data_IF_665520801018
#
_entry.id   IF_665520801018
#
_cell.length_a   1.000
_cell.length_b   1.000
_cell.length_c   1.000
_cell.angle_alpha   90.00
_cell.angle_beta   90.00
_cell.angle_gamma   90.00
#
_symmetry.space_group_name_H-M   'P 1'
#
loop_
_entity.id
_entity.type
_entity.pdbx_description
1 polymer ?
#
# COMPACT_ATOMS: atom_id res chain seq x y z
N UNK A 1 -20.29 5.45 -17.76
CA UNK A 1 -20.01 4.39 -17.09
C UNK A 1 -21.02 3.66 -17.21
N UNK A 2 -21.26 2.45 -16.54
CA UNK A 2 -22.20 1.62 -16.01
C UNK A 2 -22.06 1.16 -15.24
N UNK A 3 -22.93 1.01 -13.87
CA UNK A 3 -22.61 0.79 -12.68
C UNK A 3 -23.05 -0.79 -12.81
N UNK A 4 -24.77 -0.75 -13.11
CA UNK A 4 -25.55 -1.81 -13.02
C UNK A 4 -26.32 -2.22 -13.99
N UNK A 5 -27.02 -2.98 -14.59
CA UNK A 5 -28.63 -3.42 -14.88
C UNK A 5 -29.61 -4.07 -13.36
N UNK A 6 -30.78 -3.53 -13.58
CA UNK A 6 -31.43 -4.13 -12.39
C UNK A 6 -32.88 -4.12 -13.56
N UNK A 7 -33.32 -5.60 -13.65
CA UNK A 7 -34.74 -5.84 -14.37
C UNK A 7 -35.95 -6.21 -13.31
N UNK A 8 -36.66 -5.64 -13.52
CA UNK A 8 -37.64 -5.65 -12.16
C UNK A 8 -39.36 -6.39 -12.63
N UNK A 9 -39.40 -7.53 -12.60
CA UNK A 9 -40.95 -7.98 -13.15
C UNK A 9 -41.99 -7.30 -12.09
N UNK A 10 -42.50 -7.01 -13.39
CA UNK A 10 -43.96 -5.98 -12.74
C UNK A 10 -44.89 -7.21 -12.13
N UNK A 11 -45.61 -8.24 -12.18
CA UNK A 11 -46.33 -9.26 -11.62
C UNK A 11 -46.02 -9.90 -9.91
N UNK A 12 -44.60 -10.16 -9.80
CA UNK A 12 -43.95 -10.67 -8.67
C UNK A 12 -42.91 -9.97 -7.90
N UNK A 13 -43.06 -8.52 -8.82
CA UNK A 13 -41.60 -7.68 -7.64
C UNK A 13 -40.07 -8.55 -7.84
N UNK A 14 -39.55 -9.45 -8.29
CA UNK A 14 -38.75 -10.11 -8.65
C UNK A 14 -37.65 -9.52 -9.63
N UNK A 15 -36.42 -9.20 -8.68
CA UNK A 15 -35.44 -8.64 -9.59
C UNK A 15 -34.36 -9.19 -9.57
N UNK A 16 -33.68 -9.06 -11.16
CA UNK A 16 -32.61 -9.33 -11.55
C UNK A 16 -31.86 -8.27 -11.30
N UNK A 17 -30.47 -8.81 -11.23
CA UNK A 17 -29.42 -8.15 -11.42
C UNK A 17 -28.33 -8.15 -12.08
N UNK A 18 -27.76 -7.25 -13.01
CA UNK A 18 -26.45 -7.50 -13.93
C UNK A 18 -25.43 -6.38 -13.32
N UNK A 19 -24.56 -7.06 -13.32
CA UNK A 19 -23.37 -6.21 -12.54
C UNK A 19 -22.59 -5.82 -14.04
N UNK A 20 -21.85 -4.87 -13.73
CA UNK A 20 -21.82 -4.05 -15.72
C UNK A 20 -20.02 -3.57 -14.84
N UNK A 21 -20.02 -2.20 -13.97
CA UNK A 21 -18.78 -1.81 -13.31
C UNK A 21 -18.05 -1.15 -14.98
N UNK A 22 -18.28 -1.03 -15.93
CA UNK A 22 -16.93 -0.56 -17.16
C UNK A 22 -17.86 0.26 -17.75
N UNK A 23 -17.14 0.77 -18.64
CA UNK A 23 -17.58 1.48 -19.88
C UNK A 23 -18.14 0.96 -20.91
N UNK A 24 -19.06 0.97 -21.92
CA UNK A 24 -19.70 0.38 -22.71
C UNK A 24 -19.76 1.21 -24.10
N UNK A 25 -18.65 0.66 -24.84
CA UNK A 25 -18.68 1.63 -26.14
C UNK A 25 -19.98 2.10 -26.86
N UNK A 26 -19.83 2.99 -27.45
CA UNK A 26 -21.33 3.51 -28.46
C UNK A 26 -21.54 2.56 -29.70
N UNK A 27 -22.61 2.02 -30.12
CA UNK A 27 -22.84 0.84 -30.32
C UNK A 27 -22.84 -0.90 -30.60
N UNK A 28 -21.86 -0.90 -29.23
CA UNK A 28 -21.19 -1.90 -28.73
C UNK A 28 -22.67 -2.83 -28.20
N UNK A 29 -22.89 -4.14 -28.49
CA UNK A 29 -23.64 -5.04 -27.89
C UNK A 29 -23.36 -6.20 -27.00
N UNK A 30 -23.86 -6.09 -25.45
CA UNK A 30 -23.08 -7.47 -24.52
C UNK A 30 -24.02 -7.66 -24.30
N UNK A 31 -23.74 -9.17 -23.79
CA UNK A 31 -24.82 -10.58 -23.56
C UNK A 31 -24.28 -10.50 -22.02
N UNK A 32 -24.85 -10.14 -20.38
CA UNK A 32 -25.31 -9.87 -19.66
C UNK A 32 -25.78 -11.49 -18.66
N UNK A 33 -25.15 -12.12 -17.98
CA UNK A 33 -26.14 -13.28 -17.28
C UNK A 33 -26.03 -12.50 -16.00
N UNK A 34 -27.38 -13.15 -15.49
CA UNK A 34 -27.57 -12.59 -13.75
C UNK A 34 -26.06 -12.62 -13.02
N UNK A 35 -26.11 -11.57 -12.26
CA UNK A 35 -24.62 -11.34 -11.20
C UNK A 35 -23.11 -11.70 -11.98
N UNK A 36 -23.42 -12.02 -13.41
CA UNK A 36 -22.46 -12.28 -14.28
C UNK A 36 -20.97 -13.22 -13.82
N UNK A 37 -21.30 -14.05 -13.00
CA UNK A 37 -20.48 -14.84 -12.18
C UNK A 37 -20.40 -16.43 -12.67
N UNK A 38 -20.17 -16.50 -14.13
CA UNK A 38 -19.78 -17.80 -14.48
C UNK A 38 -18.56 -18.12 -14.96
N UNK A 39 -17.74 -19.71 -14.31
CA UNK A 39 -16.76 -19.77 -15.03
C UNK A 39 -16.75 -20.20 -16.64
N UNK A 40 -15.42 -19.66 -16.90
CA UNK A 40 -15.56 -19.72 -18.60
C UNK A 40 -15.68 -21.12 -18.91
N UNK A 41 -15.72 -22.47 -18.42
CA UNK A 41 -16.49 -23.38 -18.93
C UNK A 41 -17.88 -23.88 -19.18
N UNK A 42 -18.90 -22.60 -18.33
CA UNK A 42 -20.17 -22.81 -18.18
C UNK A 42 -21.10 -21.56 -18.82
N UNK A 43 -20.20 -20.78 -19.64
CA UNK A 43 -20.38 -19.22 -20.27
C UNK A 43 -21.05 -19.25 -21.51
N UNK A 44 -22.05 -19.02 -21.51
CA UNK A 44 -23.16 -19.39 -23.24
C UNK A 44 -22.50 -18.73 -24.31
N UNK A 45 -21.87 -17.21 -23.68
CA UNK A 45 -21.49 -16.11 -24.52
C UNK A 45 -19.79 -16.54 -24.81
N UNK A 46 -19.46 -17.54 -25.27
CA UNK A 46 -18.00 -17.90 -25.14
C UNK A 46 -16.90 -17.25 -25.91
N UNK A 47 -17.65 -16.35 -27.12
CA UNK A 47 -16.61 -15.54 -28.20
C UNK A 47 -16.63 -14.22 -28.03
N UNK A 48 -17.86 -13.96 -26.97
CA UNK A 48 -17.93 -12.63 -26.41
C UNK A 48 -16.85 -12.35 -25.78
N UNK A 49 -16.81 -13.61 -24.41
CA UNK A 49 -15.63 -13.70 -23.26
C UNK A 49 -14.09 -14.01 -24.02
N UNK A 50 -13.75 -14.63 -24.89
CA UNK A 50 -12.50 -14.47 -25.89
C UNK A 50 -11.96 -13.23 -26.20
N UNK A 51 -13.20 -12.58 -27.09
CA UNK A 51 -13.00 -11.14 -27.45
C UNK A 51 -13.01 -10.13 -26.11
N UNK A 52 -13.70 -9.62 -25.09
CA UNK A 52 -13.18 -9.41 -23.71
C UNK A 52 -11.46 -9.35 -23.46
N UNK A 53 -11.14 -11.08 -23.33
CA UNK A 53 -9.88 -11.18 -22.43
C UNK A 53 -8.73 -10.92 -23.70
N UNK A 54 -9.22 -11.20 -25.44
CA UNK A 54 -7.88 -10.56 -26.14
C UNK A 54 -7.88 -8.60 -25.60
N UNK A 55 -9.04 -8.06 -25.84
CA UNK A 55 -9.13 -6.69 -25.85
C UNK A 55 -8.07 -6.30 -24.23
N UNK A 56 -8.78 -6.84 -23.38
CA UNK A 56 -8.10 -6.34 -21.83
C UNK A 56 -6.23 -7.08 -22.17
N UNK A 57 -6.01 -8.19 -22.59
CA UNK A 57 -4.61 -8.44 -22.42
C UNK A 57 -4.04 -7.26 -23.63
N UNK A 58 -4.49 -6.88 -24.18
CA UNK A 58 -4.03 -5.65 -25.46
C UNK A 58 -4.06 -4.37 -24.61
N UNK A 59 -5.16 -4.29 -23.75
CA UNK A 59 -4.83 -2.65 -23.08
C UNK A 59 -4.01 -3.24 -21.53
N UNK A 60 -4.10 -4.34 -21.27
CA UNK A 60 -3.22 -4.27 -19.98
C UNK A 60 -1.82 -4.86 -20.19
N UNK A 61 -1.08 -4.35 -20.80
CA UNK A 61 0.30 -4.67 -20.97
C UNK A 61 1.22 -4.38 -19.81
N UNK A 62 2.14 -5.16 -19.86
CA UNK A 62 3.19 -5.42 -18.91
C UNK A 62 4.79 -4.10 -19.46
N UNK A 63 5.39 -3.71 -18.60
CA UNK A 63 6.64 -3.00 -18.86
C UNK A 63 7.49 -3.14 -17.95
N UNK A 64 9.00 -4.00 -17.90
CA UNK A 64 9.60 -4.29 -16.57
C UNK A 64 10.64 -2.76 -16.60
N UNK A 65 10.32 -1.78 -15.92
CA UNK A 65 10.63 -0.40 -16.03
C UNK A 65 12.40 -0.35 -15.33
N UNK A 66 12.48 -1.38 -14.39
CA UNK A 66 14.30 -1.38 -13.67
C UNK A 66 14.42 -2.99 -13.99
N UNK A 67 15.43 -3.09 -14.34
CA UNK A 67 15.62 -4.91 -14.69
C UNK A 67 16.35 -5.56 -13.22
N UNK A 68 15.74 -6.39 -12.99
CA UNK A 68 15.51 -7.59 -12.19
C UNK A 68 14.12 -6.78 -11.23
N UNK A 69 13.56 -5.59 -11.12
CA UNK A 69 12.29 -5.39 -10.93
C UNK A 69 11.19 -6.35 -11.22
N UNK A 70 10.09 -6.30 -10.75
CA UNK A 70 8.62 -6.50 -11.06
C UNK A 70 7.76 -6.04 -12.27
N UNK A 71 7.33 -6.80 -12.74
CA UNK A 71 6.40 -6.18 -14.23
C UNK A 71 5.24 -4.89 -13.45
N UNK A 72 5.38 -3.93 -14.28
CA UNK A 72 4.17 -3.44 -13.86
C UNK A 72 4.13 -3.00 -15.19
N UNK A 73 2.61 -2.23 -14.98
CA UNK A 73 1.56 -1.57 -16.26
C UNK A 73 2.61 -0.82 -16.95
N UNK A 74 2.67 -1.04 -18.69
CA UNK A 74 3.20 0.10 -19.13
C UNK A 74 2.42 1.33 -19.63
N UNK A 75 1.20 1.12 -19.48
CA UNK A 75 -0.02 2.34 -19.64
C UNK A 75 -1.09 2.00 -18.95
N UNK A 76 -1.33 2.90 -18.02
CA UNK A 76 -2.57 2.84 -17.36
C UNK A 76 -3.96 2.78 -17.67
N UNK A 77 -4.80 1.78 -17.75
CA UNK A 77 -6.33 1.83 -18.61
C UNK A 77 -7.12 3.38 -17.81
N UNK A 78 -7.83 3.45 -19.04
CA UNK A 78 -9.01 4.54 -18.30
C UNK A 78 -9.47 4.16 -17.25
N UNK A 79 -10.14 2.51 -17.46
CA UNK A 79 -11.09 2.24 -16.34
C UNK A 79 -10.27 1.73 -14.94
N UNK A 80 -9.15 2.65 -15.29
CA UNK A 80 -8.32 2.46 -13.57
C UNK A 80 -7.68 3.33 -13.23
N UNK A 81 -8.21 4.47 -13.96
CA UNK A 81 -8.04 5.77 -13.49
C UNK A 81 -8.46 6.31 -12.47
N UNK A 82 -7.86 7.35 -10.92
CA UNK A 82 -8.46 7.83 -10.31
C UNK A 82 -9.53 8.64 -10.47
N UNK A 83 -10.78 8.97 -9.73
CA UNK A 83 -11.80 9.67 -9.83
C UNK A 83 -10.85 10.99 -10.07
N UNK A 84 -11.86 12.14 -10.48
CA UNK A 84 -11.00 13.62 -10.69
C UNK A 84 -11.44 13.66 -9.38
N UNK A 85 -12.23 14.01 -8.97
CA UNK A 85 -12.26 14.27 -6.84
C UNK A 85 -10.98 14.04 -5.91
N UNK A 86 -11.03 12.30 -6.29
CA UNK A 86 -9.37 11.99 -6.10
C UNK A 86 -8.33 12.48 -6.21
N UNK A 87 -8.20 12.49 -8.12
CA UNK A 87 -6.93 13.27 -8.11
C UNK A 87 -6.80 14.52 -7.74
N UNK A 88 -8.12 15.39 -7.97
CA UNK A 88 -8.33 17.14 -7.20
C UNK A 88 -7.37 17.09 -5.35
N UNK A 89 -7.51 16.13 -4.93
CA UNK A 89 -7.14 15.83 -3.68
C UNK A 89 -6.16 15.56 -3.23
N UNK A 90 -5.45 14.81 -4.33
CA UNK A 90 -4.53 14.57 -3.85
C UNK A 90 -3.36 15.48 -4.65
N UNK A 91 -3.40 16.28 -5.31
CA UNK A 91 -2.96 17.33 -5.71
C UNK A 91 -2.97 18.51 -5.05
N UNK A 92 -4.28 18.53 -4.25
CA UNK A 92 -4.38 19.75 -3.28
C UNK A 92 -3.56 19.16 -2.09
N UNK A 93 -3.00 18.37 -1.44
CA UNK A 93 -1.90 17.65 -0.43
C UNK A 93 -0.88 18.10 -0.97
N UNK A 94 -0.27 18.00 -1.98
CA UNK A 94 1.36 17.91 -2.43
C UNK A 94 1.23 19.30 -2.46
N UNK A 95 0.04 20.24 -2.75
CA UNK A 95 0.13 22.07 -2.89
C UNK A 95 0.47 22.17 -0.90
N UNK A 96 -0.10 21.63 -0.29
CA UNK A 96 -0.63 21.80 1.04
C UNK A 96 0.97 21.51 1.40
N UNK A 97 1.17 20.66 1.19
CA UNK A 97 2.72 19.56 1.59
C UNK A 97 3.84 21.04 1.11
N UNK A 98 3.85 21.39 -0.13
CA UNK A 98 5.04 22.49 -1.09
C UNK A 98 4.51 23.72 0.30
N UNK A 99 3.04 24.21 0.66
CA UNK A 99 3.46 25.45 1.26
C UNK A 99 3.81 24.92 2.84
N UNK A 100 3.41 23.89 3.55
CA UNK A 100 4.20 23.46 4.88
C UNK A 100 5.64 23.41 4.77
N UNK A 101 6.70 22.85 3.92
CA UNK A 101 7.47 22.88 3.74
C UNK A 101 8.10 24.36 3.79
N UNK A 102 7.49 25.28 2.81
CA UNK A 102 8.20 27.00 2.74
C UNK A 102 8.01 27.38 4.21
N UNK A 103 6.74 27.31 4.69
CA UNK A 103 6.67 27.34 6.50
C UNK A 103 7.22 27.17 7.23
N UNK A 104 7.90 25.80 7.21
CA UNK A 104 9.14 25.70 8.02
C UNK A 104 10.49 25.47 7.54
N UNK A 105 10.62 25.95 6.43
CA UNK A 105 12.35 27.07 6.12
C UNK A 105 12.11 28.38 6.89
N UNK A 106 10.80 28.86 6.89
CA UNK A 106 10.50 30.18 7.74
C UNK A 106 10.84 30.43 8.97
N UNK A 107 10.11 29.27 9.51
CA UNK A 107 9.99 29.70 11.12
C UNK A 107 10.97 28.54 11.59
N UNK A 108 11.19 27.55 11.28
CA UNK A 108 12.46 26.15 11.56
C UNK A 108 13.88 26.77 11.08
N UNK A 109 14.79 27.46 11.56
CA UNK A 109 16.10 27.48 11.78
C UNK A 109 16.96 26.28 11.84
N UNK A 110 18.37 26.59 11.35
CA UNK A 110 19.02 25.56 11.40
C UNK A 110 18.87 24.85 12.93
N UNK A 111 19.21 23.34 12.72
CA UNK A 111 18.96 22.19 14.02
C UNK A 111 20.63 22.31 14.65
N UNK A 112 20.55 23.07 15.84
CA UNK A 112 21.53 22.64 16.57
C UNK A 112 21.42 21.18 17.36
N UNK A 113 20.64 20.71 17.61
CA UNK A 113 20.64 19.43 18.21
C UNK A 113 19.40 18.08 17.23
N UNK A 114 19.09 16.97 17.94
CA UNK A 114 18.32 16.46 17.65
C UNK A 114 17.03 17.09 18.36
N UNK A 115 16.54 17.53 19.25
CA UNK A 115 15.44 18.22 19.84
C UNK A 115 15.29 18.96 19.06
N UNK A 116 15.90 19.62 18.27
CA UNK A 116 15.15 20.75 17.38
C UNK A 116 13.54 20.04 16.45
N UNK A 117 14.32 18.78 16.21
CA UNK A 117 13.32 18.11 15.01
C UNK A 117 11.80 18.18 15.66
N UNK A 118 11.72 18.63 17.22
CA UNK A 118 10.41 19.42 17.56
C UNK A 118 9.93 20.19 16.83
N UNK A 119 10.62 20.91 17.16
CA UNK A 119 10.03 22.83 16.14
C UNK A 119 9.47 22.25 14.52
N UNK A 120 9.71 21.85 14.36
CA UNK A 120 9.01 21.02 12.76
C UNK A 120 7.30 20.41 13.42
N UNK A 121 7.06 19.60 14.44
CA UNK A 121 6.14 19.14 14.64
C UNK A 121 5.19 19.85 15.97
N UNK A 122 4.24 20.38 15.53
CA UNK A 122 3.33 20.72 16.40
C UNK A 122 3.09 22.46 15.80
N UNK A 123 3.83 23.27 14.82
CA UNK A 123 4.08 24.21 14.06
C UNK A 123 2.77 23.92 12.86
N UNK A 124 3.60 23.21 12.40
CA UNK A 124 2.60 22.74 11.23
C UNK A 124 2.32 21.23 11.28
N UNK A 125 2.64 20.18 11.85
CA UNK A 125 2.28 18.65 11.88
C UNK A 125 1.76 18.07 13.07
N UNK A 126 1.28 17.05 12.88
CA UNK A 126 0.75 16.55 14.43
C UNK A 126 2.27 15.91 15.02
N UNK A 127 2.18 16.29 16.30
CA UNK A 127 4.01 15.42 17.17
C UNK A 127 3.52 13.44 16.96
N UNK A 128 4.58 13.31 16.63
CA UNK A 128 4.64 11.50 16.35
C UNK A 128 4.59 11.21 17.69
N UNK A 129 4.21 9.60 17.74
CA UNK A 129 4.08 9.42 19.30
C UNK A 129 5.68 8.49 19.42
N UNK A 130 6.43 8.60 18.06
CA UNK A 130 7.47 8.58 18.16
C UNK A 130 8.76 9.33 19.16
N UNK A 131 8.17 10.68 18.88
CA UNK A 131 8.77 11.49 19.81
C UNK A 131 8.97 11.31 21.07
N UNK A 132 8.24 10.90 21.96
CA UNK A 132 8.48 10.53 23.51
C UNK A 132 9.40 8.78 23.50
N UNK A 133 10.24 9.36 23.98
CA UNK A 133 11.37 7.76 24.47
C UNK A 133 11.95 7.74 23.24
N UNK A 134 12.22 8.52 22.13
CA UNK A 134 13.01 7.87 20.70
C UNK A 134 14.56 7.87 21.47
N UNK A 135 14.86 8.58 22.71
CA UNK A 135 16.49 7.87 23.24
C UNK A 135 16.52 6.93 24.10
N UNK A 136 15.43 6.39 23.89
CA UNK A 136 15.09 5.14 24.92
C UNK A 136 15.60 3.80 24.27
N UNK A 137 16.39 2.91 24.76
CA UNK A 137 16.37 1.55 24.06
C UNK A 137 15.17 0.44 23.60
N UNK A 138 14.37 0.64 25.26
CA UNK A 138 12.71 -0.04 25.47
C UNK A 138 12.31 0.29 23.91
N UNK A 139 11.99 1.66 23.99
CA UNK A 139 11.11 2.39 22.77
C UNK A 139 11.90 2.05 21.60
N UNK A 140 13.02 1.93 21.17
CA UNK A 140 13.87 1.57 20.08
C UNK A 140 13.49 0.35 19.64
N UNK A 141 13.46 -0.99 20.56
CA UNK A 141 13.48 -2.05 20.96
C UNK A 141 12.04 -2.56 20.29
N UNK A 142 10.73 -1.75 20.93
CA UNK A 142 9.39 -2.15 20.78
C UNK A 142 8.99 -1.51 19.18
N UNK A 143 9.84 -0.92 18.53
CA UNK A 143 9.58 -0.43 17.14
C UNK A 143 9.91 -1.48 16.06
N UNK A 144 10.47 -2.38 16.35
CA UNK A 144 10.76 -3.45 15.60
C UNK A 144 9.65 -4.66 15.82
N UNK A 145 8.83 -4.47 16.21
CA UNK A 145 7.70 -5.41 16.82
C UNK A 145 6.11 -4.02 16.18
N UNK A 146 6.18 -3.20 16.80
CA UNK A 146 4.54 -2.36 16.68
C UNK A 146 5.08 -1.07 15.76
N UNK A 147 6.36 -1.20 15.49
CA UNK A 147 6.19 0.15 14.67
C UNK A 147 5.89 0.11 13.22
N UNK A 148 6.35 0.66 12.46
CA UNK A 148 5.80 0.99 10.94
C UNK A 148 6.54 0.07 10.18
N UNK A 149 7.75 -0.63 10.47
CA UNK A 149 7.97 -1.58 9.80
C UNK A 149 8.42 -3.44 10.60
N UNK A 150 7.46 -3.99 11.19
CA UNK A 150 7.70 -5.04 12.24
C UNK A 150 8.10 -6.29 11.62
N UNK A 151 8.54 -6.00 10.51
CA UNK A 151 8.27 -7.71 9.69
C UNK A 151 9.88 -8.17 9.21
N UNK A 152 10.86 -7.26 10.03
CA UNK A 152 12.50 -7.92 10.07
C UNK A 152 13.04 -8.51 10.87
N UNK A 153 12.50 -8.51 12.44
CA UNK A 153 13.37 -9.28 13.22
C UNK A 153 12.97 -10.45 13.12
N UNK A 154 13.82 -10.99 13.55
CA UNK A 154 13.56 -12.78 13.79
C UNK A 154 14.90 -13.34 15.12
N UNK A 155 13.80 -14.55 15.53
CA UNK A 155 15.17 -15.02 16.78
C UNK A 155 16.50 -15.31 15.99
N UNK A 156 17.58 -15.29 16.57
CA UNK A 156 18.57 -15.33 16.38
C UNK A 156 19.38 -16.33 17.28
N UNK A 157 19.53 -17.64 16.33
CA UNK A 157 19.97 -19.28 17.12
C UNK A 157 21.86 -18.88 16.80
N UNK A 158 21.63 -18.33 16.01
CA UNK A 158 23.45 -18.26 16.36
C UNK A 158 23.75 -16.85 15.22
N UNK A 159 24.90 -16.60 16.08
CA UNK A 159 25.75 -15.00 15.16
C UNK A 159 26.04 -15.01 14.38
N UNK A 160 25.56 -14.48 13.03
CA UNK A 160 26.34 -14.08 11.63
C UNK A 160 27.93 -14.63 11.76
N UNK A 161 28.66 -15.41 11.15
CA UNK A 161 30.25 -14.98 10.99
C UNK A 161 30.96 -13.76 11.03
N UNK A 162 29.92 -12.51 10.10
CA UNK A 162 29.96 -11.68 9.61
C UNK A 162 30.39 -10.37 10.14
N UNK A 163 29.56 -10.71 11.70
CA UNK A 163 28.83 -9.72 12.66
C UNK A 163 29.61 -9.94 13.58
N UNK A 164 30.57 -9.35 14.00
CA UNK A 164 31.58 -9.43 14.65
C UNK A 164 31.61 -8.72 16.19
N UNK A 165 30.15 -9.45 16.56
CA UNK A 165 29.83 -9.43 18.46
C UNK A 165 30.04 -10.62 19.18
N UNK A 166 30.76 -9.93 20.26
CA UNK A 166 31.30 -11.26 21.06
C UNK A 166 31.04 -11.12 22.40
N UNK A 167 30.91 -11.85 22.92
CA UNK A 167 30.50 -12.16 24.72
C UNK A 167 30.57 -10.85 25.59
N UNK A 168 31.66 -10.55 25.57
CA UNK A 168 32.26 -9.39 26.28
C UNK A 168 32.12 -7.82 26.03
N UNK A 169 31.49 -7.97 24.81
CA UNK A 169 30.66 -6.65 24.16
C UNK A 169 29.40 -6.63 24.74
N UNK A 170 28.37 -7.58 24.85
CA UNK A 170 27.15 -7.28 25.24
C UNK A 170 26.81 -8.09 26.88
N UNK A 171 27.80 -8.79 27.65
CA UNK A 171 27.58 -9.60 29.11
C UNK A 171 27.23 -7.85 29.55
N UNK A 172 27.43 -7.13 29.72
CA UNK A 172 26.21 -5.63 30.64
C UNK A 172 24.94 -5.86 30.32
N UNK A 173 24.57 -6.44 29.53
CA UNK A 173 22.68 -6.26 28.81
C UNK A 173 22.36 -7.89 28.32
N UNK A 174 22.82 -8.48 29.24
CA UNK A 174 22.49 -10.28 29.13
C UNK A 174 21.70 -10.38 30.62
N UNK A 175 21.91 -9.69 31.58
CA UNK A 175 21.17 -9.48 32.58
C UNK A 175 21.45 -11.05 33.66
N UNK A 176 22.64 -11.18 33.69
CA UNK A 176 23.26 -12.26 34.49
C UNK A 176 23.27 -13.58 33.28
N UNK A 177 22.63 -13.56 32.08
CA UNK A 177 23.14 -15.04 31.24
C UNK A 177 24.34 -14.98 30.57
N UNK A 178 24.95 -16.00 30.28
CA UNK A 178 25.77 -16.15 29.28
C UNK A 178 25.07 -15.91 27.76
N UNK A 179 26.23 -15.65 26.46
CA UNK A 179 25.77 -15.25 25.24
C UNK A 179 25.26 -16.35 24.78
N UNK A 180 25.60 -17.78 25.56
CA UNK A 180 25.70 -19.10 24.73
C UNK A 180 23.86 -19.38 24.86
N UNK A 181 23.58 -18.99 26.37
CA UNK A 181 22.35 -19.29 27.28
C UNK A 181 21.32 -18.66 26.29
N UNK A 182 21.79 -17.28 25.88
CA UNK A 182 20.63 -16.38 25.60
C UNK A 182 20.51 -16.95 23.59
N UNK A 183 21.17 -17.68 23.30
CA UNK A 183 21.33 -18.40 22.12
C UNK A 183 20.48 -19.38 21.87
N UNK A 184 20.58 -20.39 23.09
CA UNK A 184 19.55 -21.72 23.11
C UNK A 184 18.49 -21.36 23.57
N UNK A 185 18.04 -20.82 23.90
CA UNK A 185 16.46 -20.57 23.99
C UNK A 185 15.81 -20.04 23.22
#
# INVERSE_FOLDING_TARGET
YVEKIVIERFKDKDRSVFPIHRWVPAGFSIKLQEYDSLLPQQDPAIEQRKQELAEKQTEYQFKVKLEGGLAQIKQLPVDELFTKDFEWGMKMDIVKAKVSSKLLDIMVGKFSCLDDLKNIYGALFRIPEGMHGWTEDESFGAQRLKGCNPSVIRLCQQIPDKFAVTAEIVEPFLEGHTLEECLSN
#
